data_IF_885143390013
#
_entry.id   IF_885143390013
#
_cell.length_a   1.000
_cell.length_b   1.000
_cell.length_c   1.000
_cell.angle_alpha   90.00
_cell.angle_beta   90.00
_cell.angle_gamma   90.00
#
_symmetry.space_group_name_H-M   'P 1'
#
loop_
_entity.id
_entity.type
_entity.pdbx_description
1 polymer ?
#
# COMPACT_ATOMS: atom_id res chain seq x y z
N UNK A 1 -9.21 3.14 -10.24
CA UNK A 1 -8.68 3.84 -9.25
C UNK A 1 -7.08 3.57 -8.88
N UNK A 2 -6.41 2.31 -9.11
CA UNK A 2 -4.90 2.28 -8.67
C UNK A 2 -4.08 3.38 -9.16
N UNK A 3 -4.13 3.16 -10.63
CA UNK A 3 -3.69 4.14 -11.51
C UNK A 3 -3.60 5.45 -11.03
N UNK A 4 -4.97 5.98 -11.05
CA UNK A 4 -5.23 7.59 -10.16
C UNK A 4 -4.97 8.12 -9.23
N UNK A 5 -4.58 7.20 -8.10
CA UNK A 5 -4.10 6.86 -6.31
C UNK A 5 -1.84 7.45 -6.74
N UNK A 6 -1.80 6.46 -7.69
CA UNK A 6 -0.40 6.71 -7.83
C UNK A 6 -0.32 7.74 -8.54
N UNK A 7 -0.87 8.51 -9.68
CA UNK A 7 -0.34 9.78 -10.22
C UNK A 7 -0.60 10.85 -9.33
N UNK A 8 -1.74 10.50 -8.42
CA UNK A 8 -1.87 12.04 -7.50
C UNK A 8 -0.93 11.64 -6.19
N UNK A 9 0.14 10.67 -6.23
CA UNK A 9 1.07 10.43 -5.20
C UNK A 9 2.60 11.00 -5.97
N UNK A 10 2.63 10.92 -7.61
CA UNK A 10 3.68 10.73 -8.18
C UNK A 10 4.92 11.83 -7.95
N UNK A 11 4.80 12.94 -7.36
CA UNK A 11 5.14 13.96 -7.02
C UNK A 11 6.65 13.34 -5.80
N UNK A 12 5.67 12.47 -4.85
CA UNK A 12 6.59 11.72 -4.03
C UNK A 12 6.90 10.45 -4.00
N UNK A 13 6.79 9.82 -5.17
CA UNK A 13 7.30 8.64 -5.32
C UNK A 13 8.83 8.45 -6.26
N UNK A 14 9.69 7.77 -5.79
CA UNK A 14 11.07 7.89 -6.84
C UNK A 14 11.51 6.78 -7.18
N UNK A 15 12.32 6.84 -8.73
CA UNK A 15 12.69 5.96 -9.21
C UNK A 15 13.68 5.28 -8.56
N UNK A 16 13.36 3.43 -9.25
CA UNK A 16 14.26 2.85 -8.50
C UNK A 16 13.91 2.92 -7.02
N UNK A 17 13.08 2.66 -6.58
CA UNK A 17 12.42 2.23 -5.73
C UNK A 17 12.12 0.81 -5.15
N UNK A 18 12.16 0.42 -3.37
CA UNK A 18 11.58 -0.69 -3.39
C UNK A 18 10.29 -0.46 -2.44
N UNK A 19 9.47 -1.49 -3.09
CA UNK A 19 8.13 -0.83 -2.95
C UNK A 19 7.73 -2.07 -2.27
N UNK A 20 6.27 -2.02 -1.01
CA UNK A 20 6.25 -2.97 -0.73
C UNK A 20 4.28 -2.70 -0.47
N UNK A 21 3.67 -3.21 -0.65
CA UNK A 21 1.65 -3.69 -0.45
C UNK A 21 1.60 -4.66 0.44
N UNK A 22 1.07 -3.88 1.67
CA UNK A 22 1.03 -4.97 2.97
C UNK A 22 -0.12 -5.53 2.63
N UNK A 23 -1.44 -5.57 1.83
CA UNK A 23 -2.55 -5.72 1.46
C UNK A 23 -2.88 -6.10 0.16
N UNK A 24 -1.96 -6.54 -0.90
CA UNK A 24 -1.65 -6.28 -2.18
C UNK A 24 -2.92 -6.60 -3.48
N UNK A 25 -4.06 -7.87 -2.41
CA UNK A 25 -4.80 -8.60 -2.80
C UNK A 25 -4.29 -9.55 -4.55
N UNK A 26 -5.21 -8.94 -5.64
CA UNK A 26 -4.57 -9.47 -6.88
C UNK A 26 -3.49 -8.62 -7.54
N UNK A 27 -2.52 -7.23 -6.93
CA UNK A 27 -1.40 -7.26 -7.04
C UNK A 27 -1.64 -5.69 -7.96
N UNK A 28 -2.78 -5.58 -8.43
CA UNK A 28 -2.94 -4.20 -9.14
C UNK A 28 -2.31 -3.24 -8.88
N UNK A 29 -2.20 -2.50 -7.53
CA UNK A 29 -1.45 -1.20 -7.67
C UNK A 29 -0.03 -1.29 -7.42
N UNK A 30 0.62 -2.30 -6.88
CA UNK A 30 1.98 -2.69 -7.02
C UNK A 30 2.46 -2.64 -9.20
N UNK A 31 1.10 -3.46 -9.40
CA UNK A 31 1.26 -3.56 -11.09
C UNK A 31 1.33 -1.89 -11.79
N UNK A 32 0.40 -1.40 -11.27
CA UNK A 32 0.07 0.75 -11.42
C UNK A 32 1.89 1.12 -11.48
N UNK A 33 2.25 0.51 -10.13
CA UNK A 33 3.48 1.41 -9.46
C UNK A 33 4.53 1.30 -10.41
N UNK A 34 4.58 -0.28 -11.01
CA UNK A 34 5.81 -0.63 -11.48
C UNK A 34 5.68 0.44 -13.22
N UNK A 35 4.65 0.82 -13.38
CA UNK A 35 3.68 1.17 -14.92
C UNK A 35 4.51 2.69 -14.64
N UNK A 36 4.50 3.00 -13.66
CA UNK A 36 4.56 4.59 -13.73
C UNK A 36 5.52 5.14 -13.71
N UNK A 37 6.93 4.29 -13.22
CA UNK A 37 8.56 4.56 -13.03
C UNK A 37 9.10 3.00 -12.23
N UNK A 38 10.52 2.99 -13.03
CA UNK A 38 11.05 1.71 -12.79
C UNK A 38 11.43 1.20 -11.10
N UNK A 39 11.21 0.15 -10.79
CA UNK A 39 11.35 0.02 -9.43
C UNK A 39 12.50 -1.12 -9.42
N UNK A 40 13.02 -0.48 -8.51
CA UNK A 40 14.26 -1.70 -7.86
C UNK A 40 13.80 -3.18 -7.24
N UNK A 41 12.69 -3.09 -6.31
CA UNK A 41 11.33 -4.01 -6.17
C UNK A 41 10.53 -4.20 -6.44
N UNK A 42 9.55 -4.60 -6.37
CA UNK A 42 7.73 -4.79 -6.08
C UNK A 42 7.84 -6.17 -4.78
N UNK A 43 7.08 -5.78 -4.08
CA UNK A 43 6.81 -6.97 -3.15
C UNK A 43 5.41 -6.63 -2.52
N UNK A 44 4.36 -8.01 -2.70
CA UNK A 44 3.19 -7.89 -2.30
C UNK A 44 2.78 -8.95 -1.00
N UNK A 45 2.22 -8.47 -0.06
CA UNK A 45 1.87 -9.08 1.33
C UNK A 45 0.76 -9.46 0.80
N UNK A 46 0.03 -10.35 1.23
CA UNK A 46 -2.06 -11.09 1.61
C UNK A 46 -1.77 -12.28 2.37
N UNK A 47 -2.51 -12.12 3.02
CA UNK A 47 -2.91 -13.10 3.95
C UNK A 47 -3.83 -14.05 3.68
N UNK A 48 -4.88 -14.18 2.02
CA UNK A 48 -4.86 -14.67 1.29
C UNK A 48 -4.39 -15.70 0.44
N UNK A 49 -4.08 -16.29 0.79
CA UNK A 49 -3.29 -17.36 -0.74
C UNK A 49 -4.19 -17.75 -1.81
N UNK A 50 -5.65 -17.59 -1.99
CA UNK A 50 -6.03 -17.20 -3.39
C UNK A 50 -5.44 -15.63 -3.82
N UNK A 51 -5.75 -15.04 -2.83
CA UNK A 51 -5.23 -13.55 -3.69
C UNK A 51 -4.38 -13.30 -3.90
N UNK A 52 -3.18 -14.26 -3.14
CA UNK A 52 -1.60 -14.15 -3.84
C UNK A 52 -1.67 -15.27 -4.88
N UNK A 53 -2.01 -16.71 -5.01
CA UNK A 53 -2.15 -16.90 -6.67
C UNK A 53 -2.71 -16.24 -7.64
N UNK A 54 -3.78 -15.37 -7.49
CA UNK A 54 -4.50 -14.67 -8.52
C UNK A 54 -3.47 -13.47 -8.79
N UNK A 55 -2.48 -12.83 -7.55
CA UNK A 55 -1.31 -11.82 -7.53
C UNK A 55 -0.57 -12.41 -8.72
N UNK A 56 0.25 -13.90 -8.69
CA UNK A 56 1.32 -14.27 -9.08
C UNK A 56 1.12 -14.21 -10.50
N UNK A 57 -0.46 -14.55 -11.39
CA UNK A 57 -0.81 -14.78 -12.38
C UNK A 57 -0.64 -13.33 -13.18
N UNK A 58 -1.46 -12.34 -12.74
CA UNK A 58 -1.34 -10.99 -13.16
C UNK A 58 0.07 -10.46 -13.29
N UNK A 59 0.95 -11.05 -12.40
CA UNK A 59 2.38 -10.46 -12.41
C UNK A 59 2.87 -10.72 -13.66
N UNK A 60 3.12 -12.61 -14.29
CA UNK A 60 3.27 -13.45 -15.26
C UNK A 60 2.77 -12.14 -16.84
N UNK A 61 1.63 -11.59 -16.72
CA UNK A 61 0.81 -10.85 -17.80
C UNK A 61 1.07 -9.73 -17.93
N UNK A 62 1.74 -8.70 -16.46
CA UNK A 62 2.48 -7.50 -16.65
C UNK A 62 3.47 -7.44 -16.81
N UNK A 63 4.39 -8.66 -16.52
CA UNK A 63 5.84 -8.47 -17.10
C UNK A 63 5.83 -8.37 -18.31
N UNK A 64 5.05 -9.44 -19.41
CA UNK A 64 4.97 -9.51 -20.67
C UNK A 64 4.68 -8.36 -21.06
N UNK A 65 3.34 -7.85 -20.79
CA UNK A 65 2.94 -6.65 -21.60
C UNK A 65 3.52 -5.58 -21.72
N UNK A 66 3.93 -4.86 -20.21
CA UNK A 66 4.25 -3.63 -19.36
C UNK A 66 5.94 -3.21 -19.46
N UNK A 67 6.54 -4.48 -19.25
CA UNK A 67 7.82 -4.63 -19.06
C UNK A 67 8.66 -4.35 -17.56
N UNK A 68 7.96 -4.54 -16.59
CA UNK A 68 7.73 -3.96 -15.71
C UNK A 68 8.42 -5.12 -14.56
N UNK A 69 9.24 -4.33 -13.38
CA UNK A 69 9.94 -5.14 -12.31
C UNK A 69 8.99 -6.42 -11.99
N UNK A 70 9.81 -7.29 -12.04
CA UNK A 70 9.21 -8.58 -11.52
C UNK A 70 8.55 -8.81 -10.20
N UNK A 71 7.90 -8.76 -9.71
CA UNK A 71 7.09 -8.55 -8.19
C UNK A 71 7.05 -9.91 -7.57
N UNK A 72 7.30 -9.87 -6.33
CA UNK A 72 7.53 -11.10 -5.50
C UNK A 72 6.16 -10.62 -4.65
N UNK A 73 5.57 -12.21 -4.41
CA UNK A 73 4.01 -12.49 -3.86
C UNK A 73 4.08 -13.58 -2.50
N UNK A 74 3.83 -12.48 -1.15
CA UNK A 74 3.93 -13.90 -0.25
C UNK A 74 3.06 -13.80 0.79
N UNK A 75 2.51 -14.83 0.90
CA UNK A 75 1.26 -15.19 1.73
C UNK A 75 1.34 -15.04 2.94
N UNK A 76 1.13 -14.06 3.77
CA UNK A 76 1.93 -13.74 5.44
C UNK A 76 0.30 -12.63 5.79
N UNK A 77 0.94 -12.92 7.39
CA UNK A 77 0.12 -11.80 7.77
C UNK A 77 0.86 -10.23 7.49
N UNK A 78 0.83 -9.36 7.40
CA UNK A 78 1.35 -8.07 7.71
C UNK A 78 2.12 -7.91 9.25
N UNK A 79 1.66 -8.38 10.04
CA UNK A 79 1.71 -8.30 11.42
C UNK A 79 2.80 -9.16 11.88
N UNK A 80 2.69 -9.97 11.01
CA UNK A 80 4.37 -10.95 11.61
C UNK A 80 5.53 -10.66 10.11
N UNK A 81 5.15 -10.48 9.40
CA UNK A 81 5.88 -10.12 7.72
C UNK A 81 7.37 -9.32 8.59
N UNK A 82 8.50 -10.02 7.90
CA UNK A 82 9.88 -9.15 8.40
C UNK A 82 10.24 -9.23 6.87
N UNK A 83 10.95 -7.78 7.03
CA UNK A 83 11.90 -7.87 5.56
C UNK A 83 13.57 -7.35 6.55
N UNK A 84 14.20 -8.03 5.71
CA UNK A 84 15.37 -7.51 6.47
C UNK A 84 16.21 -6.24 5.68
N UNK A 85 15.43 -5.94 4.77
CA UNK A 85 15.65 -4.36 4.73
C UNK A 85 14.40 -3.37 4.73
N UNK A 86 14.08 -2.14 4.98
CA UNK A 86 12.91 -1.29 5.08
C UNK A 86 12.64 -1.03 3.30
N UNK A 87 11.85 -0.75 2.78
CA UNK A 87 11.53 -0.27 1.83
C UNK A 87 11.48 1.27 1.56
N UNK A 88 11.55 1.41 0.32
CA UNK A 88 11.28 3.15 0.16
C UNK A 88 10.00 3.75 0.29
N UNK A 89 9.04 2.91 -0.58
CA UNK A 89 7.82 3.00 -0.20
C UNK A 89 6.66 1.82 0.12
N UNK A 90 5.58 2.24 0.46
CA UNK A 90 4.69 1.61 0.93
C UNK A 90 2.98 2.14 1.04
N UNK A 91 2.47 1.12 -0.07
CA UNK A 91 1.37 1.63 -0.86
C UNK A 91 0.52 0.64 -0.45
N UNK A 92 -0.80 0.94 -0.38
CA UNK A 92 -1.99 0.36 0.45
C UNK A 92 -3.33 0.67 -0.04
N UNK A 93 -4.14 -0.28 -1.11
CA UNK A 93 -5.73 -0.13 -0.88
C UNK A 93 -6.05 -0.83 0.53
N UNK A 94 -6.24 0.08 1.46
CA UNK A 94 -6.93 -0.80 2.73
C UNK A 94 -7.81 -1.57 2.38
N UNK A 95 -7.78 -2.51 3.23
CA UNK A 95 -9.78 -3.00 3.20
C UNK A 95 -10.28 -2.48 4.04
N UNK A 96 -11.68 -1.89 3.52
CA UNK A 96 -13.04 -1.39 4.46
C UNK A 96 -14.09 -2.64 4.79
N UNK A 97 -14.99 -2.13 5.60
CA UNK A 97 -15.58 -2.45 6.43
C UNK A 97 -16.62 -3.43 5.52
N UNK A 98 -17.22 -3.07 4.66
CA UNK A 98 -18.05 -3.42 3.66
C UNK A 98 -17.95 -4.56 2.87
N UNK A 99 -16.56 -5.17 2.79
CA UNK A 99 -16.50 -6.18 1.69
C UNK A 99 -15.40 -7.03 2.27
N UNK A 100 -14.58 -6.77 3.76
CA UNK A 100 -13.70 -7.89 4.18
C UNK A 100 -13.60 -7.31 5.85
N UNK A 101 -14.87 -7.81 6.87
CA UNK A 101 -14.53 -8.09 8.10
C UNK A 101 -15.84 -7.14 8.54
N UNK A 102 -15.60 -6.89 9.70
CA UNK A 102 -16.41 -5.68 10.38
C UNK A 102 -15.75 -4.42 11.18
N UNK A 103 -15.95 -3.36 11.32
CA UNK A 103 -15.00 -2.02 11.91
C UNK A 103 -14.30 -2.78 12.59
N UNK A 104 -14.10 -3.07 13.20
CA UNK A 104 -13.31 -3.73 14.84
C UNK A 104 -11.91 -4.61 13.79
N UNK A 105 -12.25 -5.33 13.16
CA UNK A 105 -11.16 -5.84 12.11
C UNK A 105 -10.48 -5.34 11.29
N UNK A 106 -10.57 -3.81 10.84
CA UNK A 106 -10.08 -2.67 10.21
C UNK A 106 -9.59 -1.66 10.86
N UNK A 107 -9.86 -1.32 12.52
CA UNK A 107 -9.17 -0.90 13.41
C UNK A 107 -7.88 -1.32 13.93
N UNK A 108 -7.95 -2.64 14.13
CA UNK A 108 -7.01 -3.59 14.19
C UNK A 108 -6.05 -3.75 13.07
N UNK A 109 -6.40 -3.64 11.91
CA UNK A 109 -5.34 -3.82 10.88
C UNK A 109 -4.60 -2.34 10.84
N UNK A 110 -5.37 -1.25 11.35
CA UNK A 110 -4.89 -0.28 10.42
C UNK A 110 -3.95 0.55 11.21
N UNK A 111 -4.61 0.17 12.96
CA UNK A 111 -3.31 0.24 14.30
C UNK A 111 -2.10 -0.57 14.06
N UNK A 112 -2.17 -1.90 13.94
CA UNK A 112 -0.99 -2.41 13.12
C UNK A 112 -0.12 -2.42 12.53
N UNK A 113 -1.05 -1.77 11.20
CA UNK A 113 0.14 -0.90 10.19
C UNK A 113 0.67 -0.11 10.10
N UNK A 114 -0.05 0.89 10.91
CA UNK A 114 0.54 2.21 11.21
C UNK A 114 1.86 2.15 12.44
N UNK A 115 1.64 1.23 13.49
CA UNK A 115 2.80 0.88 14.29
C UNK A 115 4.15 0.38 13.98
N UNK A 116 3.86 -0.65 12.90
CA UNK A 116 4.91 -1.19 11.90
C UNK A 116 5.50 -0.81 10.92
N UNK A 117 5.19 0.87 10.66
CA UNK A 117 5.53 1.52 9.45
C UNK A 117 6.69 1.53 9.28
N UNK A 118 7.59 2.13 10.42
CA UNK A 118 8.42 2.91 10.85
C UNK A 118 9.94 1.24 11.05
N UNK A 119 9.50 0.32 10.89
CA UNK A 119 9.72 -1.23 10.74
C UNK A 119 10.22 -1.20 8.89
N UNK A 120 8.70 -0.99 8.34
CA UNK A 120 8.66 -1.40 6.79
C UNK A 120 9.05 -0.32 6.14
N UNK A 121 8.86 0.63 6.37
CA UNK A 121 9.36 1.96 5.67
C UNK A 121 10.37 2.14 6.00
N UNK A 122 11.47 2.29 4.88
CA UNK A 122 12.76 3.50 5.92
C UNK A 122 12.43 5.15 6.40
N UNK A 123 13.35 5.59 7.11
CA UNK A 123 13.21 7.33 7.68
C UNK A 123 13.44 7.93 6.50
N UNK A 124 12.43 8.86 6.19
CA UNK A 124 11.66 9.54 5.19
C UNK A 124 11.07 8.86 3.75
N UNK A 125 11.11 7.54 3.92
CA UNK A 125 10.09 6.58 2.74
C UNK A 125 8.93 7.05 3.15
N UNK A 126 7.80 6.88 2.28
CA UNK A 126 6.62 7.72 2.13
C UNK A 126 5.65 6.32 1.92
N UNK A 127 4.49 6.36 2.39
CA UNK A 127 3.35 5.65 2.53
C UNK A 127 2.29 6.48 2.01
N UNK A 128 1.80 5.49 0.67
CA UNK A 128 0.30 5.75 0.02
C UNK A 128 -0.55 5.04 0.32
N UNK A 129 -1.41 5.68 0.96
CA UNK A 129 -2.89 4.72 1.84
C UNK A 129 -4.02 4.98 1.23
N UNK A 130 -4.88 4.01 0.76
CA UNK A 130 -6.23 4.46 -0.10
C UNK A 130 -7.23 3.53 0.90
N UNK A 131 -8.12 4.77 1.18
CA UNK A 131 -9.61 4.14 1.86
C UNK A 131 -10.41 5.29 2.68
N UNK A 132 -11.78 4.16 2.40
CA UNK A 132 -12.96 4.47 2.75
C UNK A 132 -13.12 5.29 4.64
N UNK A 133 -11.76 4.22 5.26
CA UNK A 133 -12.22 4.49 6.87
C UNK A 133 -11.43 5.34 7.06
N UNK A 134 -11.17 6.88 6.41
CA UNK A 134 -10.33 7.93 6.34
C UNK A 134 -10.27 8.91 7.71
N UNK A 135 -11.58 8.56 8.70
CA UNK A 135 -11.69 9.11 9.69
C UNK A 135 -11.19 8.65 10.62
N UNK A 136 -11.22 7.41 10.72
CA UNK A 136 -10.38 6.21 11.28
C UNK A 136 -8.98 6.49 11.31
N UNK A 137 -8.26 6.23 10.13
CA UNK A 137 -6.98 6.52 9.66
C UNK A 137 -6.54 7.69 10.32
N UNK A 138 -7.43 8.88 9.77
CA UNK A 138 -6.55 9.97 10.14
C UNK A 138 -6.49 10.38 11.89
N UNK A 139 -7.68 9.30 13.04
CA UNK A 139 -7.38 9.52 14.23
C UNK A 139 -5.91 8.77 14.58
N UNK A 140 -5.85 7.46 14.45
CA UNK A 140 -4.71 7.05 14.41
C UNK A 140 -3.82 7.42 14.01
N UNK A 141 -3.62 8.11 13.16
CA UNK A 141 -2.36 9.14 12.68
C UNK A 141 -1.67 9.95 12.97
N UNK A 142 -3.17 10.55 14.31
CA UNK A 142 -2.56 11.56 15.12
C UNK A 142 -2.19 11.48 16.33
N UNK A 143 -2.22 10.37 16.46
CA UNK A 143 -2.08 9.70 17.89
C UNK A 143 -0.39 8.94 17.70
N UNK A 144 0.47 9.45 16.29
CA UNK A 144 1.90 8.84 16.12
C UNK A 144 2.88 9.90 15.60
N UNK A 145 3.94 10.18 16.63
CA UNK A 145 4.97 10.99 16.53
C UNK A 145 5.73 10.58 14.85
N UNK A 146 5.80 9.48 14.78
CA UNK A 146 7.08 9.59 14.10
C UNK A 146 6.20 9.23 12.23
N UNK A 147 4.77 9.80 11.99
CA UNK A 147 3.93 9.77 10.81
C UNK A 147 3.50 11.26 10.16
N UNK A 148 4.00 11.72 9.53
CA UNK A 148 3.77 12.68 9.03
C UNK A 148 2.32 12.64 7.69
N UNK A 149 1.64 13.74 7.31
CA UNK A 149 0.33 13.48 6.02
C UNK A 149 1.15 14.47 5.48
N UNK A 150 1.60 14.32 4.11
CA UNK A 150 2.28 15.48 3.20
C UNK A 150 1.06 15.58 2.32
N UNK A 151 -0.22 15.11 2.25
CA UNK A 151 -1.21 15.38 0.83
C UNK A 151 -1.93 14.42 1.17
N UNK A 152 -3.43 14.61 1.13
CA UNK A 152 -4.54 14.13 1.56
C UNK A 152 -5.69 14.63 0.51
N UNK A 153 -6.17 13.77 -0.12
CA UNK A 153 -7.30 14.14 -1.16
C UNK A 153 -8.54 13.03 -1.49
N UNK A 154 -10.08 13.63 -0.84
CA UNK A 154 -11.26 12.63 -1.77
C UNK A 154 -11.07 12.43 -3.21
N UNK A 155 -11.67 11.13 -3.32
CA UNK A 155 -11.78 10.84 -4.35
C UNK A 155 -13.08 10.42 -4.63
N UNK A 156 -13.38 10.49 -6.18
CA UNK A 156 -14.89 9.33 -6.60
C UNK A 156 -14.57 8.43 -7.06
N UNK A 157 -15.25 6.79 -7.23
CA UNK A 157 -15.33 5.85 -7.16
C UNK A 157 -15.97 4.69 -7.37
N UNK A 158 -16.77 4.40 -8.53
CA UNK A 158 -18.23 3.77 -8.39
C UNK A 158 -19.44 4.23 -7.44
N UNK A 159 -19.35 5.84 -7.21
CA UNK A 159 -20.54 6.23 -6.02
C UNK A 159 -19.93 5.94 -4.94
N UNK A 160 -18.45 5.62 -4.72
CA UNK A 160 -17.61 5.66 -3.31
C UNK A 160 -17.10 6.99 -3.19
N UNK A 161 -16.92 7.69 -2.08
CA UNK A 161 -15.78 8.75 -2.12
C UNK A 161 -14.57 8.68 -1.14
N UNK A 162 -14.04 7.42 -1.49
CA UNK A 162 -12.46 7.10 -0.38
C UNK A 162 -11.80 8.46 -0.31
N UNK A 163 -10.79 8.58 0.08
CA UNK A 163 -9.85 9.23 0.57
C UNK A 163 -8.33 8.86 0.23
N UNK A 164 -7.37 9.23 -0.47
CA UNK A 164 -5.92 9.29 -0.71
C UNK A 164 -5.01 9.74 0.75
N UNK A 165 -4.48 9.18 1.40
CA UNK A 165 -2.64 10.29 2.12
C UNK A 165 -1.84 9.33 1.26
N UNK A 166 -1.03 11.00 1.04
CA UNK A 166 0.39 10.72 1.19
C UNK A 166 0.94 11.07 2.65
N UNK A 167 1.63 10.05 2.86
CA UNK A 167 2.29 9.85 4.57
C UNK A 167 3.69 9.91 4.10
N UNK A 168 4.79 10.87 5.31
CA UNK A 168 5.78 10.51 5.23
C UNK A 168 6.60 9.90 6.88
N UNK A 169 7.42 8.70 6.95
CA UNK A 169 7.95 8.31 8.09
C UNK A 169 9.04 9.05 8.71
N UNK A 170 8.93 9.38 9.56
CA UNK A 170 9.67 10.58 10.42
C UNK A 170 10.60 9.40 11.33
N UNK A 171 11.85 10.17 12.06
CA UNK A 171 12.93 10.07 13.24
C UNK A 171 11.84 8.68 13.86
#
# INVERSE_FOLDING_TARGET
>A
AAAAVLRFASDYLTVNARVIDPCCGSGTLLFERGMLSPCASLTGVDISHKAIDCARVNAEAAVKTCGITQAKFICNDIMRFESKRPYDELICNLPFGNRVGNHSSCERLYEGLLDRMGLLVKKGGIAVLYTMEFTLLKNLIRERRNIEILKQERTEAGGLTPMIFILRVKE
#
